data_IF_655255232701
#
_entry.id   IF_655255232701
#
_cell.length_a   1.000
_cell.length_b   1.000
_cell.length_c   1.000
_cell.angle_alpha   90.00
_cell.angle_beta   90.00
_cell.angle_gamma   90.00
#
_symmetry.space_group_name_H-M   'P 1'
#
loop_
_entity.id
_entity.type
_entity.pdbx_description
1 polymer ?
#
# COMPACT_ATOMS: atom_id res chain seq x y z
N UNK A 1 -13.91 -16.58 -5.02
CA UNK A 1 -14.12 -15.96 -4.27
C UNK A 1 -12.91 -14.73 -3.91
N UNK A 2 -13.41 -13.59 -3.55
CA UNK A 2 -12.49 -12.29 -3.87
C UNK A 2 -11.55 -12.22 -3.05
N UNK A 3 -10.50 -11.81 -3.03
CA UNK A 3 -9.04 -11.74 -1.87
C UNK A 3 -9.43 -10.91 -0.88
N UNK A 4 -8.80 -11.18 0.00
CA UNK A 4 -8.78 -10.12 1.45
C UNK A 4 -8.03 -8.88 0.92
N UNK A 5 -8.45 -7.80 1.48
CA UNK A 5 -7.93 -6.44 1.34
C UNK A 5 -8.05 -6.16 2.53
N UNK A 6 -6.75 -5.42 3.70
CA UNK A 6 -6.93 -4.92 5.12
C UNK A 6 -6.46 -3.57 4.47
N UNK A 7 -7.13 -2.89 5.39
CA UNK A 7 -6.65 -0.93 4.52
C UNK A 7 -6.71 -0.46 6.34
N UNK A 8 -5.92 -0.07 6.91
CA UNK A 8 -5.93 0.99 8.09
C UNK A 8 -6.22 2.31 7.18
N UNK A 9 -7.09 2.82 8.48
CA UNK A 9 -7.75 4.65 7.88
C UNK A 9 -7.31 4.78 9.50
N UNK A 10 -7.29 4.15 10.54
CA UNK A 10 -7.04 4.94 12.07
C UNK A 10 -5.54 5.15 12.46
N UNK A 11 -5.43 6.02 13.39
CA UNK A 11 -4.45 6.68 13.93
C UNK A 11 -3.84 5.35 14.96
N UNK A 12 -2.90 4.26 15.25
CA UNK A 12 -2.59 3.63 16.34
C UNK A 12 -1.31 4.18 16.41
N UNK A 13 -0.89 5.05 17.42
CA UNK A 13 0.50 5.80 17.69
C UNK A 13 2.18 4.89 17.77
N UNK A 14 1.29 3.37 17.78
CA UNK A 14 2.51 2.78 18.46
C UNK A 14 1.89 1.24 17.48
N UNK A 15 0.77 0.65 17.09
CA UNK A 15 0.13 -0.18 16.76
C UNK A 15 0.18 -0.83 15.47
N UNK A 16 0.35 0.02 14.58
CA UNK A 16 0.11 -0.67 13.20
C UNK A 16 1.55 -0.94 12.70
N UNK A 17 2.49 -0.43 12.78
CA UNK A 17 3.70 -1.66 12.56
C UNK A 17 3.51 -2.92 13.29
N UNK A 18 3.34 -3.13 14.41
CA UNK A 18 3.19 -4.67 15.14
C UNK A 18 2.28 -5.30 14.48
N UNK A 19 1.11 -4.60 14.33
CA UNK A 19 0.25 -5.19 13.50
C UNK A 19 0.40 -5.41 11.90
N UNK A 20 1.18 -5.22 11.29
CA UNK A 20 1.94 -4.70 10.38
C UNK A 20 2.65 -6.40 10.04
N UNK A 21 3.31 -6.45 10.79
CA UNK A 21 4.37 -7.74 10.65
C UNK A 21 3.55 -8.81 11.06
N UNK A 22 2.40 -9.02 12.07
CA UNK A 22 1.79 -10.20 12.42
C UNK A 22 1.26 -10.13 11.10
N UNK A 23 0.36 -9.77 10.52
CA UNK A 23 -0.27 -10.27 9.01
C UNK A 23 0.77 -10.33 8.21
N UNK A 24 1.80 -9.75 8.05
CA UNK A 24 2.23 -9.89 6.73
C UNK A 24 3.49 -10.78 7.12
N UNK A 25 4.30 -10.50 7.74
CA UNK A 25 5.26 -11.43 8.02
C UNK A 25 5.47 -13.03 9.18
N UNK A 26 4.27 -13.09 9.86
CA UNK A 26 4.06 -13.89 10.78
C UNK A 26 3.08 -14.87 10.14
N UNK A 27 2.26 -14.17 9.83
CA UNK A 27 0.98 -15.06 9.06
C UNK A 27 0.87 -15.37 7.93
N UNK A 28 1.56 -14.27 7.05
CA UNK A 28 1.47 -14.27 5.53
C UNK A 28 0.19 -13.83 5.43
N UNK A 29 -0.55 -13.17 6.10
CA UNK A 29 -2.04 -13.31 5.63
C UNK A 29 -2.33 -12.06 4.45
N UNK A 30 -1.52 -11.54 4.42
CA UNK A 30 -1.77 -10.19 3.51
C UNK A 30 -0.57 -9.48 3.59
N UNK A 31 -0.11 -9.14 1.65
CA UNK A 31 1.12 -8.15 1.27
C UNK A 31 0.67 -6.60 1.07
N UNK A 32 1.52 -5.97 1.67
CA UNK A 32 1.42 -4.41 1.66
C UNK A 32 1.91 -4.27 0.21
N UNK A 33 2.75 -5.01 -0.24
CA UNK A 33 3.34 -4.16 -1.71
C UNK A 33 4.57 -3.44 -1.71
N UNK A 34 5.10 -2.99 -2.58
CA UNK A 34 6.33 -1.62 -2.73
C UNK A 34 6.46 -1.18 -1.25
N UNK A 35 5.81 -0.95 -0.17
CA UNK A 35 6.44 -0.09 0.72
C UNK A 35 4.98 -0.42 1.64
N UNK A 36 5.33 -0.16 2.98
CA UNK A 36 3.81 0.29 4.42
C UNK A 36 3.32 1.47 4.15
N UNK A 37 4.31 2.03 3.89
CA UNK A 37 3.58 4.13 4.19
C UNK A 37 3.73 4.56 2.82
N UNK A 38 3.07 3.86 2.07
CA UNK A 38 2.68 4.49 0.52
C UNK A 38 2.28 5.70 0.23
N UNK A 39 1.19 6.31 1.17
CA UNK A 39 0.85 7.36 0.85
C UNK A 39 0.48 7.80 -0.37
N UNK A 40 -0.48 6.71 -0.98
CA UNK A 40 -0.87 7.16 -2.08
C UNK A 40 -2.72 7.69 -2.26
N UNK A 41 -3.33 7.01 -1.14
CA UNK A 41 -4.21 7.84 -1.20
C UNK A 41 -4.27 9.40 -0.66
N UNK A 42 -3.68 9.14 -0.35
CA UNK A 42 -3.16 11.36 0.25
C UNK A 42 -2.59 12.18 -0.72
N UNK A 43 -1.89 11.43 -1.80
CA UNK A 43 -1.61 11.70 -3.09
C UNK A 43 -2.29 11.91 -3.93
N UNK A 44 -3.59 11.61 -3.86
CA UNK A 44 -4.34 11.82 -5.06
C UNK A 44 -5.68 13.28 -4.70
N UNK A 45 -5.81 13.36 -3.16
CA UNK A 45 -6.09 13.94 -2.74
C UNK A 45 -5.46 15.88 -2.25
N UNK A 46 -4.43 15.38 -2.06
CA UNK A 46 -2.96 16.03 -1.61
C UNK A 46 -1.85 16.33 -2.73
N UNK A 47 -2.17 16.87 -4.05
CA UNK A 47 -1.51 16.55 -5.11
C UNK A 47 -0.10 17.57 -4.82
N UNK A 48 1.22 16.86 -4.10
CA UNK A 48 2.36 17.82 -4.35
C UNK A 48 2.54 18.61 -5.27
N UNK A 49 2.63 20.21 -5.98
CA UNK A 49 2.68 20.80 -6.78
C UNK A 49 4.20 21.24 -7.26
N UNK A 50 4.89 20.46 -6.66
CA UNK A 50 6.16 20.32 -6.77
C UNK A 50 7.02 19.14 -6.18
N UNK A 51 7.37 18.28 -7.06
CA UNK A 51 8.45 17.41 -6.98
C UNK A 51 10.06 17.84 -6.70
N UNK A 52 10.25 18.50 -5.47
CA UNK A 52 11.58 19.18 -4.90
C UNK A 52 12.39 17.58 -5.22
N UNK A 53 13.14 17.38 -6.56
CA UNK A 53 14.23 16.32 -6.57
C UNK A 53 15.44 16.49 -5.14
N UNK A 54 15.75 17.75 -5.40
CA UNK A 54 16.34 18.23 -4.21
C UNK A 54 16.20 17.88 -2.57
N UNK A 55 14.77 17.62 -2.42
CA UNK A 55 14.53 17.01 -1.00
C UNK A 55 14.45 15.56 -0.91
N UNK A 56 14.45 14.96 -1.97
CA UNK A 56 14.38 13.69 -2.07
C UNK A 56 15.74 12.84 -2.32
N UNK A 57 16.26 13.49 -2.59
CA UNK A 57 18.07 13.53 -2.14
C UNK A 57 18.69 13.89 -1.01
N UNK A 58 17.99 14.75 -0.28
CA UNK A 58 18.59 15.37 0.99
C UNK A 58 18.02 14.50 1.75
N UNK A 59 16.83 13.50 1.74
CA UNK A 59 16.38 12.24 2.74
C UNK A 59 17.12 11.40 2.38
N UNK A 60 17.26 10.55 1.34
CA UNK A 60 18.04 9.25 0.88
C UNK A 60 19.17 10.03 1.40
N UNK A 61 20.03 10.75 1.67
CA UNK A 61 21.27 10.67 2.10
C UNK A 61 21.33 11.21 3.48
N UNK A 62 20.56 11.49 4.21
CA UNK A 62 20.62 11.26 5.92
C UNK A 62 19.89 9.77 6.44
N UNK A 63 20.20 8.68 5.49
CA UNK A 63 19.89 7.61 6.19
C UNK A 63 18.50 6.80 6.70
N UNK A 64 17.67 7.66 6.55
CA UNK A 64 16.62 6.73 6.61
C UNK A 64 16.21 6.37 5.34
N UNK A 65 17.16 4.95 5.81
CA UNK A 65 16.45 3.80 4.59
C UNK A 65 15.05 3.34 5.11
N UNK A 66 13.98 4.08 4.71
CA UNK A 66 12.67 2.84 4.62
C UNK A 66 13.15 0.99 4.26
N UNK A 67 14.54 0.78 4.80
CA UNK A 67 14.48 -0.57 4.59
C UNK A 67 13.50 -1.29 4.62
N UNK A 68 12.70 -2.06 3.43
CA UNK A 68 11.78 -3.15 3.75
C UNK A 68 12.46 -4.38 4.66
N UNK A 69 12.06 -4.76 5.66
CA UNK A 69 12.15 -5.80 5.99
C UNK A 69 12.81 -6.95 5.03
N UNK A 70 14.18 -7.31 5.80
CA UNK A 70 14.69 -8.54 5.04
C UNK A 70 13.92 -9.68 4.52
N UNK A 71 13.15 -10.28 5.41
CA UNK A 71 11.78 -11.26 5.17
C UNK A 71 10.54 -11.05 4.01
N UNK A 72 10.13 -10.14 3.50
CA UNK A 72 9.45 -9.33 2.74
C UNK A 72 10.15 -9.08 0.89
N UNK A 73 11.75 -9.23 1.46
CA UNK A 73 12.09 -8.49 0.25
C UNK A 73 12.20 -9.27 -1.09
N UNK A 74 11.39 -10.87 -1.19
CA UNK A 74 11.93 -11.81 -2.35
C UNK A 74 10.26 -12.11 -2.45
N UNK A 75 9.26 -11.55 -2.15
CA UNK A 75 7.76 -11.92 -2.40
C UNK A 75 7.43 -10.54 -3.27
N UNK A 76 7.86 -9.89 -4.10
CA UNK A 76 7.67 -9.05 -4.92
C UNK A 76 7.82 -8.95 -6.23
N UNK A 77 7.25 -9.40 -6.99
CA UNK A 77 6.96 -9.72 -8.49
C UNK A 77 6.44 -9.26 -9.76
N UNK A 78 6.31 -7.81 -9.05
CA UNK A 78 6.13 -6.44 -9.84
C UNK A 78 6.99 -6.25 -11.04
N UNK A 79 6.71 -6.33 -12.48
CA UNK A 79 7.39 -5.40 -13.45
C UNK A 79 7.76 -4.04 -13.14
N UNK A 80 9.10 -3.72 -13.73
CA UNK A 80 9.33 -2.31 -13.60
C UNK A 80 7.86 -1.49 -14.32
N UNK A 81 7.61 -1.94 -15.15
CA UNK A 81 6.39 -1.03 -15.61
C UNK A 81 5.50 -0.91 -15.21
N UNK A 82 4.88 -2.16 -14.02
CA UNK A 82 3.81 -1.66 -12.76
C UNK A 82 4.27 -0.45 -11.70
N UNK A 83 5.58 -0.79 -11.39
CA UNK A 83 6.02 -0.08 -10.57
C UNK A 83 5.87 1.82 -10.90
N UNK A 84 6.11 1.77 -12.24
CA UNK A 84 6.44 3.11 -12.79
C UNK A 84 4.63 3.29 -13.17
N UNK A 85 4.13 2.57 -13.35
CA UNK A 85 2.64 2.45 -13.52
C UNK A 85 2.09 3.12 -11.91
N UNK A 86 2.20 3.01 -11.05
CA UNK A 86 1.97 3.07 -9.47
C UNK A 86 2.80 4.37 -9.48
N UNK A 87 3.94 4.88 -9.48
CA UNK A 87 4.72 5.61 -8.80
C UNK A 87 4.70 7.05 -9.55
N UNK A 88 3.91 6.77 -10.78
CA UNK A 88 4.17 8.46 -11.66
C UNK A 88 2.87 8.84 -11.73
N UNK A 89 2.72 10.38 -11.14
CA UNK A 89 1.82 11.10 -11.48
C UNK A 89 1.12 11.12 -12.91
N UNK A 90 -0.07 11.48 -13.45
CA UNK A 90 -0.92 12.16 -12.15
C UNK A 90 -1.45 10.60 -10.91
N UNK A 91 -1.84 10.76 -9.80
CA UNK A 91 -2.29 9.72 -9.06
C UNK A 91 -4.01 10.01 -9.16
N UNK A 92 -4.51 8.71 -9.57
CA UNK A 92 -5.58 8.56 -9.74
C UNK A 92 -6.42 6.88 -8.58
N UNK A 93 -7.60 6.77 -7.99
CA UNK A 93 -8.32 5.78 -7.29
C UNK A 93 -8.05 4.66 -8.20
N UNK A 94 -8.13 4.72 -9.96
CA UNK A 94 -8.19 3.50 -10.55
C UNK A 94 -6.71 2.92 -10.40
N UNK A 95 -5.57 3.86 -10.74
CA UNK A 95 -3.95 3.23 -10.59
C UNK A 95 -4.03 3.00 -9.04
N UNK A 96 -4.39 2.92 -8.05
CA UNK A 96 -4.41 2.33 -6.43
C UNK A 96 -5.13 1.17 -6.82
N UNK A 97 -6.10 0.89 -7.42
CA UNK A 97 -7.38 -0.96 -7.56
C UNK A 97 -6.33 -1.46 -8.68
N UNK A 98 -5.42 -1.27 -9.80
CA UNK A 98 -5.13 -1.67 -10.92
C UNK A 98 -3.86 -2.04 -10.16
N UNK A 99 -3.18 -1.22 -9.29
CA UNK A 99 -1.66 -1.59 -8.27
C UNK A 99 -2.13 -3.23 -7.75
N UNK A 100 -2.95 -2.68 -6.94
CA UNK A 100 -3.29 -4.23 -5.50
C UNK A 100 -3.92 -5.03 -6.14
N UNK A 101 -4.57 -4.99 -7.47
CA UNK A 101 -4.93 -6.11 -8.61
C UNK A 101 -3.90 -6.73 -8.95
N UNK A 102 -3.29 -5.83 -9.44
CA UNK A 102 -1.46 -6.75 -10.14
C UNK A 102 -1.03 -7.21 -8.95
N UNK A 103 -0.48 -6.94 -8.26
CA UNK A 103 -0.37 -7.54 -6.92
C UNK A 103 -0.36 -8.36 -6.61
N UNK A 104 -1.76 -8.51 -6.38
CA UNK A 104 -2.70 -10.08 -6.08
C UNK A 104 -2.33 -11.18 -6.75
N UNK A 105 -2.49 -10.44 -8.53
CA UNK A 105 -2.12 -11.40 -9.34
C UNK A 105 -0.86 -12.04 -9.49
N UNK A 106 0.00 -11.31 -9.53
CA UNK A 106 1.69 -11.66 -9.19
C UNK A 106 2.11 -12.78 -7.69
N UNK A 107 1.23 -12.52 -6.42
CA UNK A 107 1.28 -13.01 -5.71
C UNK A 107 0.92 -14.71 -5.97
N UNK A 108 -0.46 -14.90 -6.85
CA UNK A 108 -0.95 -16.07 -7.17
C UNK A 108 -0.39 -16.76 -8.27
N UNK A 109 0.04 -15.82 -9.15
CA UNK A 109 1.44 -16.33 -9.98
C UNK A 109 2.80 -17.12 -9.93
N UNK A 110 3.06 -16.60 -8.57
CA UNK A 110 4.31 -16.92 -7.97
C UNK A 110 4.16 -18.34 -6.43
N UNK A 111 2.95 -18.50 -6.74
CA UNK A 111 2.64 -19.68 -5.45
C UNK A 111 2.90 -19.19 -4.08
N UNK A 112 2.41 -18.14 -3.88
CA UNK A 112 2.91 -17.31 -2.16
C UNK A 112 1.21 -17.69 -1.44
N UNK A 113 1.84 -18.23 -0.53
CA UNK A 113 1.04 -18.13 0.66
C UNK A 113 0.17 -17.17 1.24
N UNK A 114 0.16 -16.00 1.20
CA UNK A 114 -0.97 -14.93 0.71
C UNK A 114 -2.53 -14.47 0.52
N UNK A 115 -3.10 -14.54 1.37
CA UNK A 115 -5.04 -14.40 1.18
C UNK A 115 -5.36 -13.10 1.00
N UNK A 116 -4.43 -12.12 1.09
CA UNK A 116 -4.90 -11.20 0.21
C UNK A 116 -3.77 -9.78 -0.12
N UNK A 117 -4.18 -8.56 0.44
CA UNK A 117 -3.39 -7.67 -0.26
C UNK A 117 -3.85 -6.37 0.86
N UNK A 118 -2.59 -5.15 1.21
CA UNK A 118 -3.19 -4.52 2.41
C UNK A 118 -2.47 -2.76 1.97
N UNK A 119 -2.96 -1.82 2.51
CA UNK A 119 -2.63 -0.95 2.58
C UNK A 119 -2.64 -0.41 4.74
N UNK A 120 -1.44 -0.32 4.64
CA UNK A 120 -0.91 0.01 5.72
C UNK A 120 -0.47 1.74 6.15
N UNK A 121 -0.93 2.71 5.30
CA UNK A 121 -0.32 4.02 5.14
C UNK A 121 -0.83 4.63 6.49
N UNK A 122 -0.34 4.97 7.49
CA UNK A 122 -1.06 6.07 8.58
C UNK A 122 -1.20 7.21 8.57
N UNK A 123 -0.86 7.46 7.22
CA UNK A 123 -1.64 9.12 6.57
C UNK A 123 -2.95 8.51 6.27
N UNK A 124 -3.31 7.55 6.30
CA UNK A 124 -5.12 7.19 6.13
C UNK A 124 -5.72 7.63 6.65
N UNK A 125 -5.65 7.87 8.35
CA UNK A 125 -5.81 8.26 8.98
C UNK A 125 -6.15 10.00 8.71
N UNK A 126 -5.84 10.62 7.94
CA UNK A 126 -6.36 11.96 7.87
C UNK A 126 -6.85 12.21 6.44
N UNK A 127 -7.66 10.92 5.70
CA UNK A 127 -8.43 11.11 4.47
C UNK A 127 -9.85 11.55 5.06
N UNK A 128 -10.32 12.42 4.41
CA UNK A 128 -12.32 12.63 4.20
C UNK A 128 -12.91 11.63 4.51
N UNK A 129 -14.35 11.59 5.34
CA UNK A 129 -14.87 10.14 5.56
C UNK A 129 -15.30 9.81 4.35
N UNK A 130 -16.03 11.17 3.06
CA UNK A 130 -16.26 10.29 2.12
C UNK A 130 -15.74 9.90 1.08
N UNK A 131 -14.52 10.50 1.28
CA UNK A 131 -13.24 9.72 0.12
C UNK A 131 -12.81 8.14 0.93
N UNK A 132 -13.40 7.95 2.52
CA UNK A 132 -12.43 6.57 2.44
C UNK A 132 -13.84 5.33 2.33
N UNK A 133 -15.59 6.15 1.75
CA UNK A 133 -16.70 5.77 1.44
C UNK A 133 -16.31 5.40 0.26
N UNK A 134 -15.99 6.13 -0.62
CA UNK A 134 -15.69 6.10 -2.14
C UNK A 134 -14.36 4.96 -2.64
N UNK A 135 -13.54 5.05 -1.79
CA UNK A 135 -12.66 4.15 -1.51
C UNK A 135 -12.71 2.40 -1.66
N UNK A 136 -13.32 2.63 -0.39
CA UNK A 136 -14.12 1.02 0.19
C UNK A 136 -15.13 0.55 -0.94
N UNK A 137 -15.83 1.46 -1.26
CA UNK A 137 -16.66 1.21 -2.25
C UNK A 137 -16.24 0.39 -3.90
N UNK A 138 -15.27 1.14 -4.24
CA UNK A 138 -14.70 1.03 -5.38
C UNK A 138 -13.92 -0.41 -5.10
N UNK A 139 -12.69 -0.40 -3.55
CA UNK A 139 -12.48 -1.78 -3.59
C UNK A 139 -12.92 -3.31 -3.56
N UNK A 140 -14.29 -2.88 -3.05
CA UNK A 140 -15.24 -4.06 -2.70
C UNK A 140 -15.70 -4.54 -3.94
N UNK A 141 -15.49 -3.38 -5.52
CA UNK A 141 -15.85 -4.21 -6.42
C UNK A 141 -14.73 -5.76 -6.55
N UNK A 142 -13.89 -5.73 -6.45
CA UNK A 142 -12.87 -6.67 -6.35
C UNK A 142 -11.52 -7.51 -5.08
N UNK A 143 -12.42 -7.04 -3.98
CA UNK A 143 -11.45 -7.42 -2.73
C UNK A 143 -12.63 -7.81 -1.67
N UNK A 144 -12.43 -8.45 -0.49
CA UNK A 144 -13.39 -8.59 0.76
C UNK A 144 -12.58 -7.58 1.41
N UNK A 145 -13.24 -6.00 1.47
CA UNK A 145 -12.56 -5.63 1.80
C UNK A 145 -12.58 -4.95 3.79
N UNK A 146 -11.24 -5.14 4.46
CA UNK A 146 -11.57 -5.03 5.95
C UNK A 146 -10.79 -3.66 6.37
N UNK A 147 -11.72 -2.71 6.83
CA UNK A 147 -11.24 -1.60 7.40
C UNK A 147 -10.51 -1.66 8.59
N UNK A 148 -9.57 -1.01 9.12
CA UNK A 148 -9.51 -0.66 10.48
C UNK A 148 -9.13 0.53 10.90
N UNK A 149 -9.21 0.67 11.92
CA UNK A 149 -10.08 1.62 12.76
C UNK A 149 -8.69 1.91 14.12
#
# INVERSE_FOLDING_TARGET
MKPSFVISVGTGWSATTPLWYTLQVDNQFVHSGLEKESKYLDSILRPIKKYNVIEKIRLRNKGFHKDRLPQVKNDIFLTQEDIIAFTKPPFTLDKYITYYRRLWETLQENDCSYQGVSDFSNVNAWLPEKFCYEVVERLSEYFDVKVLL
#
